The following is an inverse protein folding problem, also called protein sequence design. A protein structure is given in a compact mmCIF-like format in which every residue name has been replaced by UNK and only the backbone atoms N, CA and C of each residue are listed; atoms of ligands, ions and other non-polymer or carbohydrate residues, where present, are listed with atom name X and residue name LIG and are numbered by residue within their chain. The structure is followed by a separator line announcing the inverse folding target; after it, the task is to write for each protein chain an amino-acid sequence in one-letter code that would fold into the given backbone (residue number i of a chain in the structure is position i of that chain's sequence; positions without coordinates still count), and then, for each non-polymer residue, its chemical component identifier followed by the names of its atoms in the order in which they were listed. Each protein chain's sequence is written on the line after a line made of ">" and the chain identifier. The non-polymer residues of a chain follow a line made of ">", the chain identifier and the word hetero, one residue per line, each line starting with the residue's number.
data_IF_434217565252
#
_entry.id   IF_434217565252
#
_cell.length_a   1.000
_cell.length_b   1.000
_cell.length_c   1.000
_cell.angle_alpha   90.00
_cell.angle_beta   90.00
_cell.angle_gamma   90.00
#
_symmetry.space_group_name_H-M   'P 1'
#
loop_
_entity.id
_entity.type
_entity.pdbx_description
1 polymer ?
#
# COMPACT_ATOMS: atom_id res chain seq x y z
N UNK A 1 -11.45 24.31 24.09
CA UNK A 1 -11.55 24.89 23.04
C UNK A 1 -11.45 23.51 21.56
N UNK A 2 -12.61 23.66 21.52
CA UNK A 2 -13.09 22.46 20.18
C UNK A 2 -12.39 23.54 19.10
N UNK A 3 -12.11 23.10 17.70
CA UNK A 3 -12.05 23.86 16.21
C UNK A 3 -12.89 24.88 16.24
N UNK A 4 -14.26 24.71 16.71
CA UNK A 4 -15.12 25.07 15.69
C UNK A 4 -15.21 27.17 15.73
N UNK A 5 -14.52 27.63 16.59
CA UNK A 5 -14.46 29.20 16.93
C UNK A 5 -14.01 30.01 16.03
N UNK A 6 -13.01 29.55 14.95
CA UNK A 6 -12.59 30.19 14.00
C UNK A 6 -11.40 29.67 13.05
N UNK A 7 -11.88 29.61 12.00
CA UNK A 7 -11.17 29.11 10.25
C UNK A 7 -11.51 27.55 9.83
N UNK A 8 -12.47 26.95 10.71
CA UNK A 8 -13.68 26.23 10.13
C UNK A 8 -14.06 26.39 9.21
N UNK A 9 -13.98 25.69 7.91
CA UNK A 9 -14.61 25.18 6.88
C UNK A 9 -16.35 24.82 6.67
N UNK A 10 -16.22 24.55 7.95
CA UNK A 10 -17.66 23.41 8.45
C UNK A 10 -19.06 24.53 9.06
N UNK A 11 -20.09 24.43 8.93
CA UNK A 11 -21.03 25.48 9.22
C UNK A 11 -20.80 25.13 10.67
N UNK A 12 -20.90 26.50 11.96
CA UNK A 12 -21.35 26.35 13.34
C UNK A 12 -22.21 25.06 13.59
N UNK A 13 -21.99 24.66 14.46
CA UNK A 13 -22.96 23.30 15.29
C UNK A 13 -22.64 22.04 13.99
N UNK A 14 -21.52 21.76 13.39
CA UNK A 14 -21.75 20.79 12.28
C UNK A 14 -21.65 19.82 13.59
N UNK A 15 -22.52 18.63 13.35
CA UNK A 15 -21.57 17.11 14.23
C UNK A 15 -21.75 16.12 13.22
N UNK A 16 -20.68 15.54 13.09
CA UNK A 16 -20.57 14.56 12.20
C UNK A 16 -21.69 13.80 12.70
N UNK A 17 -22.38 13.41 11.54
CA UNK A 17 -23.12 11.86 11.96
C UNK A 17 -22.53 11.08 11.44
N UNK A 18 -21.70 10.20 12.49
CA UNK A 18 -21.28 8.93 12.77
C UNK A 18 -22.35 7.84 12.79
N UNK A 19 -22.54 7.38 11.69
CA UNK A 19 -24.01 6.15 11.81
C UNK A 19 -23.06 4.77 12.64
N UNK A 20 -24.21 4.29 13.47
CA UNK A 20 -23.51 3.69 14.72
C UNK A 20 -23.15 2.11 14.17
N UNK A 21 -23.16 2.14 12.46
CA UNK A 21 -22.40 0.89 12.14
C UNK A 21 -22.57 0.91 10.80
N UNK A 22 -21.18 0.83 9.66
CA UNK A 22 -20.96 0.98 8.56
C UNK A 22 -20.54 -0.30 7.85
N UNK A 23 -20.99 -1.07 7.09
CA UNK A 23 -20.62 -2.53 6.47
C UNK A 23 -19.35 -2.27 5.31
N UNK A 24 -18.55 -2.48 5.84
CA UNK A 24 -17.08 -2.45 4.94
C UNK A 24 -16.38 -3.29 4.87
N UNK A 25 -16.38 -4.34 3.49
CA UNK A 25 -15.59 -5.61 3.21
C UNK A 25 -14.51 -4.87 2.75
N UNK A 26 -13.16 -5.69 2.81
CA UNK A 26 -11.83 -5.46 2.51
C UNK A 26 -11.82 -6.69 1.50
N UNK A 27 -11.80 -6.81 0.45
CA UNK A 27 -11.05 -7.20 -0.51
C UNK A 27 -9.29 -7.30 -1.12
N UNK A 28 -8.98 -8.75 -0.44
CA UNK A 28 -7.71 -9.03 -0.69
C UNK A 28 -7.38 -9.85 -1.83
N UNK A 29 -6.42 -9.99 -2.62
CA UNK A 29 -5.54 -11.07 -3.27
C UNK A 29 -5.05 -12.19 -1.89
N UNK A 30 -4.82 -12.78 -2.83
CA UNK A 30 -3.90 -14.10 -1.85
C UNK A 30 -2.71 -14.09 -2.39
N UNK A 31 -2.23 -13.55 -1.19
CA UNK A 31 -0.06 -13.37 -1.25
C UNK A 31 0.17 -14.60 -1.28
N UNK A 32 -0.51 -15.51 -1.27
CA UNK A 32 0.50 -16.62 -0.60
C UNK A 32 1.70 -17.16 -1.30
N UNK A 33 1.36 -17.29 -2.87
CA UNK A 33 2.65 -17.17 -3.73
C UNK A 33 3.79 -16.00 -3.93
N UNK A 34 3.49 -14.91 -3.37
CA UNK A 34 4.19 -13.62 -3.36
C UNK A 34 5.01 -14.11 -1.83
N UNK A 35 4.79 -14.57 -1.08
CA UNK A 35 5.45 -14.66 0.17
C UNK A 35 6.36 -16.07 -0.33
N UNK A 36 6.33 -16.55 -0.70
CA UNK A 36 7.17 -18.41 -1.52
C UNK A 36 8.12 -18.02 -2.18
N UNK A 37 7.83 -16.97 -3.22
CA UNK A 37 8.92 -16.10 -4.07
C UNK A 37 10.04 -15.52 -3.22
N UNK A 38 9.40 -14.42 -2.19
CA UNK A 38 10.57 -14.16 -0.92
C UNK A 38 10.78 -14.96 -0.28
N UNK A 39 10.08 -15.98 0.38
CA UNK A 39 11.30 -16.71 1.50
C UNK A 39 12.36 -17.21 0.67
N UNK A 40 12.25 -17.87 -0.91
CA UNK A 40 13.07 -18.51 -1.85
C UNK A 40 14.13 -17.88 -1.77
N UNK A 41 13.84 -16.84 -1.82
CA UNK A 41 15.14 -15.55 -2.29
C UNK A 41 16.07 -15.76 -1.02
N UNK A 42 17.83 -15.73 -1.94
CA UNK A 42 18.90 -15.64 -1.15
C UNK A 42 18.89 -13.97 -0.49
N UNK A 43 19.81 -13.68 0.37
CA UNK A 43 19.98 -12.74 0.84
C UNK A 43 20.10 -11.46 -0.13
N UNK A 44 21.08 -12.29 -1.18
CA UNK A 44 21.82 -11.04 -2.35
C UNK A 44 20.70 -10.35 -2.88
N UNK A 45 19.57 -10.84 -3.46
CA UNK A 45 18.14 -10.62 -3.91
C UNK A 45 17.75 -9.74 -3.33
N UNK A 46 17.42 -10.34 -1.92
CA UNK A 46 16.78 -9.03 -1.05
C UNK A 46 17.15 -8.04 -0.68
N UNK A 47 18.42 -7.88 -0.55
CA UNK A 47 19.10 -6.70 -0.79
C UNK A 47 19.10 -6.09 -1.79
N UNK A 48 19.26 -6.55 -2.79
CA UNK A 48 18.75 -5.72 -3.81
C UNK A 48 17.62 -5.12 -4.03
N UNK A 49 16.69 -6.21 -3.70
CA UNK A 49 15.40 -5.61 -3.21
C UNK A 49 15.03 -4.46 -2.20
N UNK A 50 15.70 -4.43 -1.48
CA UNK A 50 15.27 -3.59 0.07
C UNK A 50 16.34 -1.90 -0.46
N UNK A 51 17.41 -1.76 -1.24
CA UNK A 51 17.74 -0.95 -2.11
C UNK A 51 16.78 -0.14 -3.04
N UNK A 52 16.20 -1.12 -3.30
CA UNK A 52 15.44 -0.22 -4.42
C UNK A 52 13.85 -0.01 -3.97
N UNK A 53 13.55 -0.64 -3.39
CA UNK A 53 12.16 -0.57 -2.93
C UNK A 53 11.99 -0.60 -1.55
N UNK A 54 12.34 -0.39 -0.64
CA UNK A 54 12.48 -0.35 0.56
C UNK A 54 11.48 -1.59 1.36
N UNK A 55 10.73 -1.53 2.46
CA UNK A 55 10.27 -2.47 3.04
C UNK A 55 9.05 -3.27 2.62
N UNK A 56 8.91 -2.61 1.76
CA UNK A 56 7.59 -3.28 0.71
C UNK A 56 7.10 -4.37 0.58
N UNK A 57 8.40 -5.88 1.17
CA UNK A 57 8.03 -6.99 1.11
C UNK A 57 7.14 -7.12 1.86
N UNK A 58 7.63 -6.44 3.29
CA UNK A 58 6.99 -6.59 5.16
C UNK A 58 5.09 -6.56 4.92
N UNK A 59 4.80 -5.92 3.98
CA UNK A 59 3.29 -5.51 3.50
C UNK A 59 2.53 -7.14 3.45
N UNK A 60 3.21 -8.00 2.92
CA UNK A 60 2.53 -9.46 2.54
C UNK A 60 2.25 -10.19 3.85
N UNK A 61 2.96 -9.90 4.60
CA UNK A 61 2.67 -10.40 6.20
C UNK A 61 2.50 -9.38 7.03
N UNK A 62 1.63 -8.80 7.11
CA UNK A 62 0.60 -7.33 7.57
C UNK A 62 -0.60 -8.58 7.64
N UNK A 63 -0.97 -9.07 8.90
CA UNK A 63 -2.15 -9.32 8.74
C UNK A 63 -3.44 -8.60 9.21
N UNK A 64 -4.61 -8.46 8.23
CA UNK A 64 -5.79 -7.47 8.16
C UNK A 64 -6.55 -8.71 9.08
N UNK A 65 -7.19 -7.43 10.26
CA UNK A 65 -8.10 -8.01 10.58
C UNK A 65 -9.14 -6.89 10.55
N UNK A 66 -10.92 -7.46 9.47
CA UNK A 66 -11.55 -6.91 8.98
C UNK A 66 -12.38 -6.32 9.75
N UNK A 67 -12.54 -6.54 11.38
CA UNK A 67 -13.34 -6.00 12.07
C UNK A 67 -12.70 -5.33 12.69
N UNK A 68 -11.28 -5.34 12.81
CA UNK A 68 -10.50 -3.71 13.77
C UNK A 68 -10.87 -2.98 12.56
N UNK A 69 -10.63 -3.29 11.57
CA UNK A 69 -10.78 -2.64 10.13
C UNK A 69 -11.55 -1.45 10.19
N UNK A 70 -13.15 -2.32 9.81
CA UNK A 70 -14.47 -1.76 10.17
C UNK A 70 -14.39 -0.55 11.10
N UNK A 71 -14.27 -1.28 12.47
CA UNK A 71 -14.18 -0.29 13.66
C UNK A 71 -13.28 1.05 13.10
N UNK A 72 -12.31 1.02 13.06
CA UNK A 72 -11.42 2.19 12.28
C UNK A 72 -11.90 3.30 11.63
N UNK A 73 -12.36 2.84 10.70
CA UNK A 73 -13.13 3.41 9.58
C UNK A 73 -14.10 3.75 9.70
N UNK A 74 -15.08 3.66 11.24
CA UNK A 74 -16.17 4.37 11.61
C UNK A 74 -16.07 5.48 12.00
N UNK A 75 -14.53 6.27 12.44
CA UNK A 75 -13.74 6.96 12.78
C UNK A 75 -13.60 8.33 12.06
N UNK A 76 -13.60 7.77 10.49
CA UNK A 76 -13.27 8.67 9.50
C UNK A 76 -14.61 9.27 9.19
N UNK A 77 -13.92 10.76 8.60
CA UNK A 77 -14.36 12.05 8.77
C UNK A 77 -14.72 12.51 7.01
N UNK A 78 -15.39 12.45 6.80
CA UNK A 78 -15.10 12.80 5.26
C UNK A 78 -14.95 14.20 4.89
N UNK A 79 -15.81 14.98 5.65
CA UNK A 79 -15.82 16.70 5.94
C UNK A 79 -14.06 17.09 5.97
N UNK A 80 -13.01 16.48 6.98
CA UNK A 80 -11.67 17.03 7.61
C UNK A 80 -10.85 16.12 6.78
N UNK A 81 -11.80 14.72 6.00
CA UNK A 81 -10.29 13.99 5.75
C UNK A 81 -9.48 13.24 6.17
N UNK A 82 -9.70 12.99 7.58
CA UNK A 82 -9.17 12.59 9.17
C UNK A 82 -10.30 11.78 9.90
N UNK A 83 -9.27 11.13 10.67
CA UNK A 83 -9.51 10.06 11.95
C UNK A 83 -9.91 10.78 13.25
N UNK A 84 -11.18 11.53 13.41
CA UNK A 84 -11.30 12.11 14.82
C UNK A 84 -12.36 11.14 15.79
N UNK A 85 -11.04 11.14 16.91
CA UNK A 85 -11.44 10.67 18.16
C UNK A 85 -11.86 11.94 19.24
N UNK A 86 -13.15 11.80 19.46
CA UNK A 86 -13.63 13.30 19.93
C UNK A 86 -12.56 14.65 20.11
N UNK A 87 -11.38 14.64 21.13
CA UNK A 87 -10.69 15.99 20.42
C UNK A 87 -9.46 15.76 20.08
N UNK A 88 -9.13 14.90 19.52
CA UNK A 88 -7.71 14.12 19.13
C UNK A 88 -8.25 13.72 17.27
N UNK A 89 -7.74 14.92 16.29
CA UNK A 89 -7.68 14.13 14.75
C UNK A 89 -6.33 13.38 14.39
N UNK A 90 -6.51 12.34 13.63
CA UNK A 90 -5.54 11.19 13.27
C UNK A 90 -5.62 11.45 11.99
N UNK A 91 -4.62 12.00 10.84
CA UNK A 91 -4.52 11.66 9.35
C UNK A 91 -3.11 11.02 9.13
N UNK A 92 -3.06 10.11 8.01
CA UNK A 92 -1.85 9.97 8.02
C UNK A 92 -0.92 10.60 6.82
N UNK A 93 0.35 11.35 7.33
CA UNK A 93 1.00 12.02 6.45
C UNK A 93 1.96 11.08 5.40
N UNK A 94 2.50 12.25 4.67
CA UNK A 94 3.43 11.76 3.54
C UNK A 94 4.67 11.36 4.31
N UNK A 95 5.18 11.64 5.69
CA UNK A 95 6.02 11.08 6.34
C UNK A 95 6.08 10.23 6.68
N UNK A 96 4.98 9.81 7.36
CA UNK A 96 5.08 8.87 7.79
C UNK A 96 5.12 7.42 7.17
N UNK A 97 3.97 7.78 5.49
CA UNK A 97 3.71 6.67 4.91
C UNK A 97 5.48 6.62 4.39
N UNK A 98 6.18 7.35 4.08
CA UNK A 98 7.32 7.42 3.99
C UNK A 98 8.62 6.73 4.49
N UNK A 99 8.23 7.06 5.76
CA UNK A 99 8.59 6.11 6.84
C UNK A 99 8.74 4.76 6.73
N UNK A 100 7.32 3.97 7.05
CA UNK A 100 6.73 2.72 6.66
C UNK A 100 7.04 2.03 5.30
N UNK A 101 7.23 2.35 4.67
CA UNK A 101 7.81 2.54 3.23
C UNK A 101 9.29 1.48 3.35
N UNK A 102 9.81 3.01 3.77
CA UNK A 102 11.28 3.30 3.91
C UNK A 102 12.18 3.05 2.58
N UNK A 103 12.27 3.43 1.33
CA UNK A 103 12.71 3.44 0.04
C UNK A 103 13.88 3.77 -0.14
N UNK A 104 14.88 3.85 -0.22
CA UNK A 104 15.89 4.43 0.27
C UNK A 104 16.13 5.51 -1.98
N UNK A 105 15.62 4.58 -2.40
CA UNK A 105 16.17 5.68 -3.83
C UNK A 105 15.08 6.86 -4.11
N UNK A 106 14.49 7.11 -3.18
CA UNK A 106 13.11 8.22 -3.64
C UNK A 106 13.79 9.34 -3.61
N UNK A 107 13.50 10.48 -3.96
CA UNK A 107 13.70 11.86 -3.32
C UNK A 107 12.42 12.66 -2.82
N UNK A 108 12.42 13.01 -1.97
CA UNK A 108 11.14 13.33 -1.21
C UNK A 108 10.40 14.79 -1.77
N UNK A 109 11.33 15.41 -2.17
CA UNK A 109 11.07 16.48 -3.24
C UNK A 109 10.65 16.63 -4.58
N UNK A 110 10.39 15.56 -5.22
CA UNK A 110 9.82 14.92 -6.48
C UNK A 110 8.47 14.51 -6.42
N UNK A 111 7.65 15.04 -6.41
CA UNK A 111 6.04 14.79 -6.18
C UNK A 111 5.91 14.69 -7.59
N UNK A 112 4.60 13.67 -8.08
CA UNK A 112 4.29 12.63 -9.26
C UNK A 112 3.82 14.08 -9.64
N UNK A 113 4.08 14.44 -11.12
CA UNK A 113 3.28 15.31 -11.77
C UNK A 113 2.94 14.52 -13.26
N UNK A 114 1.75 14.43 -13.96
CA UNK A 114 1.86 13.73 -15.02
C UNK A 114 2.23 14.16 -16.15
N UNK A 115 3.65 13.08 -16.53
CA UNK A 115 4.35 14.10 -17.90
C UNK A 115 3.44 14.08 -19.47
N UNK A 116 3.56 15.09 -19.88
CA UNK A 116 2.86 14.85 -21.47
C UNK A 116 3.34 13.44 -22.43
N UNK A 117 4.49 12.79 -22.13
CA UNK A 117 5.09 12.25 -23.14
C UNK A 117 4.90 10.35 -22.34
N UNK A 118 3.76 10.08 -22.22
CA UNK A 118 3.93 8.82 -20.84
C UNK A 118 3.97 7.81 -21.79
N UNK A 119 4.79 6.74 -21.88
CA UNK A 119 5.35 5.66 -22.51
C UNK A 119 3.92 4.57 -22.30
N UNK A 120 3.64 4.12 -23.44
CA UNK A 120 2.39 3.01 -23.73
C UNK A 120 2.99 1.93 -22.64
N UNK A 121 2.03 1.19 -22.12
CA UNK A 121 1.55 -0.19 -21.76
C UNK A 121 3.04 -0.97 -21.67
N UNK A 122 2.79 -1.01 -23.09
CA UNK A 122 4.09 -2.28 -23.47
C UNK A 122 5.40 -1.77 -23.40
N UNK A 123 5.59 -0.78 -23.59
CA UNK A 123 6.83 0.09 -23.24
C UNK A 123 7.09 0.19 -22.05
N UNK A 124 6.43 0.42 -21.12
CA UNK A 124 6.98 0.48 -19.82
C UNK A 124 7.25 -1.28 -19.25
N UNK A 125 6.24 -2.49 -19.50
CA UNK A 125 6.28 -3.67 -19.22
C UNK A 125 7.87 -4.30 -19.93
N UNK A 126 7.79 -3.52 -21.09
CA UNK A 126 9.18 -4.21 -21.66
C UNK A 126 10.21 -3.52 -21.35
N UNK A 127 10.27 -2.24 -20.41
CA UNK A 127 11.53 -2.01 -20.02
C UNK A 127 11.20 -2.84 -18.11
N UNK A 128 10.46 -2.70 -17.69
CA UNK A 128 10.12 -3.46 -16.06
C UNK A 128 10.61 -4.75 -16.57
N UNK A 129 9.85 -5.64 -17.35
CA UNK A 129 10.48 -6.88 -17.29
C UNK A 129 11.46 -7.44 -18.40
N UNK A 130 12.26 -6.66 -18.98
CA UNK A 130 13.38 -7.06 -20.02
C UNK A 130 12.65 -7.87 -21.47
N UNK A 131 11.40 -8.28 -21.15
CA UNK A 131 10.79 -9.06 -22.33
C UNK A 131 10.45 -8.34 -23.63
N UNK A 132 10.70 -9.14 -24.70
CA UNK A 132 10.76 -8.72 -26.01
C UNK A 132 8.71 -8.18 -26.11
N UNK A 133 8.49 -6.99 -26.91
CA UNK A 133 7.15 -6.58 -27.54
C UNK A 133 6.19 -7.88 -27.54
N UNK A 134 6.80 -9.13 -28.11
CA UNK A 134 6.02 -10.11 -29.25
C UNK A 134 5.60 -10.82 -27.78
N UNK A 135 6.15 -10.91 -26.77
CA UNK A 135 6.40 -11.76 -25.31
C UNK A 135 4.75 -10.96 -24.59
N UNK A 136 5.10 -9.81 -24.67
CA UNK A 136 4.26 -9.00 -23.67
C UNK A 136 2.67 -8.51 -24.24
N UNK A 137 2.98 -8.36 -25.29
CA UNK A 137 1.45 -8.64 -26.37
C UNK A 137 0.77 -9.91 -26.27
N UNK A 138 1.17 -10.95 -26.59
CA UNK A 138 0.39 -12.61 -26.47
C UNK A 138 -0.02 -12.62 -24.85
N UNK A 139 0.89 -11.69 -24.09
CA UNK A 139 0.35 -11.95 -22.49
C UNK A 139 -0.63 -10.89 -21.98
N UNK A 140 -0.74 -10.17 -22.44
CA UNK A 140 -1.55 -8.93 -22.16
C UNK A 140 -2.84 -8.90 -22.91
N UNK A 141 -4.10 -8.65 -21.84
CA UNK A 141 -5.41 -9.16 -22.35
C UNK A 141 -6.25 -7.78 -22.16
N UNK A 142 -7.05 -7.24 -22.94
CA UNK A 142 -8.06 -6.06 -22.31
C UNK A 142 -9.13 -6.98 -21.80
N UNK A 143 -9.11 -5.91 -20.50
CA UNK A 143 -10.26 -6.35 -19.66
C UNK A 143 -11.21 -5.59 -19.37
N UNK A 144 -12.23 -5.07 -19.54
CA UNK A 144 -12.92 -4.39 -19.41
C UNK A 144 -11.76 -3.09 -20.38
N UNK A 145 -12.45 -2.03 -19.42
CA UNK A 145 -11.61 -0.70 -20.42
C UNK A 145 -10.11 -0.23 -20.31
N UNK A 146 -9.16 -1.33 -19.34
CA UNK A 146 -7.80 -1.36 -19.19
C UNK A 146 -7.19 -2.52 -19.32
N UNK A 147 -6.21 -2.61 -19.73
CA UNK A 147 -5.20 -3.41 -20.38
C UNK A 147 -4.24 -4.55 -19.13
N UNK A 148 -4.17 -5.34 -18.77
CA UNK A 148 -3.54 -6.03 -18.04
C UNK A 148 -3.35 -7.41 -18.18
N UNK A 149 -1.85 -7.67 -17.44
CA UNK A 149 -0.84 -9.27 -17.14
C UNK A 149 -1.58 -9.72 -16.30
N UNK A 150 -1.84 -10.84 -16.53
CA UNK A 150 -2.16 -11.98 -15.11
C UNK A 150 -1.14 -12.35 -14.54
N UNK A 151 -1.27 -12.12 -12.78
CA UNK A 151 -0.25 -12.72 -12.39
C UNK A 151 0.33 -13.58 -12.52
N UNK A 152 -0.32 -14.80 -13.16
CA UNK A 152 0.73 -16.17 -12.98
C UNK A 152 1.65 -15.58 -14.12
N UNK A 153 1.18 -15.22 -15.51
CA UNK A 153 2.85 -14.57 -16.41
C UNK A 153 3.79 -13.96 -15.43
N UNK A 154 3.12 -13.20 -14.75
CA UNK A 154 4.31 -12.41 -14.11
C UNK A 154 5.29 -13.37 -13.01
N UNK A 155 4.13 -14.30 -12.00
CA UNK A 155 5.16 -14.94 -11.35
C UNK A 155 5.84 -16.39 -12.28
N UNK A 156 5.51 -16.49 -13.30
CA UNK A 156 6.35 -17.54 -14.17
C UNK A 156 7.58 -16.50 -14.46
N UNK A 157 7.17 -15.59 -15.20
CA UNK A 157 8.44 -15.08 -15.23
C UNK A 157 10.00 -14.67 -13.59
N UNK A 158 8.49 -14.29 -12.95
CA UNK A 158 10.13 -14.24 -11.20
C UNK A 158 10.82 -15.52 -11.46
N UNK A 159 10.20 -16.30 -11.18
CA UNK A 159 10.47 -17.58 -11.57
C UNK A 159 11.88 -18.02 -12.30
N UNK A 160 11.80 -17.78 -13.56
CA UNK A 160 12.62 -18.24 -15.13
C UNK A 160 13.44 -17.28 -15.13
N UNK A 161 13.21 -15.82 -14.80
CA UNK A 161 14.32 -14.86 -15.15
C UNK A 161 15.95 -14.80 -14.94
N UNK A 162 16.78 -15.01 -15.85
CA UNK A 162 17.94 -15.01 -15.38
C UNK A 162 18.84 -13.75 -15.32
N UNK A 163 18.05 -12.56 -14.93
CA UNK A 163 18.54 -11.27 -14.10
C UNK A 163 17.99 -11.37 -13.35
N UNK A 164 18.68 -11.45 -11.62
CA UNK A 164 18.24 -10.87 -10.54
C UNK A 164 17.25 -9.47 -10.26
N UNK A 165 17.62 -8.30 -10.99
CA UNK A 165 17.12 -7.31 -11.01
C UNK A 165 15.97 -7.07 -11.53
N UNK A 166 15.82 -8.17 -12.85
CA UNK A 166 14.30 -7.84 -13.11
C UNK A 166 13.37 -8.36 -12.48
N UNK A 167 13.81 -9.54 -11.98
CA UNK A 167 13.05 -10.39 -10.82
C UNK A 167 12.51 -9.54 -9.82
N UNK A 168 13.33 -9.03 -9.27
CA UNK A 168 13.04 -7.62 -8.18
C UNK A 168 11.68 -6.54 -9.02
N UNK A 169 12.40 -6.30 -10.17
CA UNK A 169 11.42 -5.24 -10.36
C UNK A 169 9.76 -5.73 -10.93
N UNK A 170 9.73 -6.99 -11.35
CA UNK A 170 8.80 -7.50 -11.75
C UNK A 170 8.03 -8.12 -10.12
N UNK A 171 8.76 -8.24 -9.60
CA UNK A 171 8.13 -8.53 -7.86
C UNK A 171 7.49 -7.64 -7.14
N UNK A 172 7.81 -6.09 -7.07
CA UNK A 172 7.79 -4.93 -6.70
C UNK A 172 6.85 -4.41 -7.72
N UNK A 173 6.42 -4.37 -8.98
CA UNK A 173 5.33 -4.64 -9.61
C UNK A 173 3.84 -5.35 -9.43
N UNK A 174 4.34 -6.35 -8.66
CA UNK A 174 3.52 -7.16 -8.26
C UNK A 174 3.11 -7.21 -6.78
N UNK A 175 3.99 -6.20 -5.79
CA UNK A 175 3.03 -6.10 -4.61
C UNK A 175 2.56 -4.76 -5.03
N UNK A 176 2.85 -3.52 -5.80
CA UNK A 176 2.45 -2.65 -5.76
C UNK A 176 0.91 -3.17 -6.55
N UNK A 177 1.01 -3.71 -7.58
CA UNK A 177 -0.67 -4.13 -8.01
C UNK A 177 -1.40 -5.06 -7.28
N UNK A 178 -1.16 -5.83 -6.86
CA UNK A 178 -1.82 -7.03 -5.93
C UNK A 178 -1.90 -6.26 -4.60
N UNK A 179 -0.91 -5.99 -3.72
CA UNK A 179 -1.22 -4.86 -2.54
C UNK A 179 -1.66 -3.93 -2.66
N UNK A 180 -0.72 -2.96 -3.02
CA UNK A 180 -1.15 -1.49 -2.77
C UNK A 180 -2.33 -1.00 -3.93
N UNK A 181 -2.44 -1.10 -4.69
CA UNK A 181 -3.69 -0.64 -5.78
C UNK A 181 -4.13 -1.92 -6.54
N UNK A 182 -4.83 -2.91 -5.53
CA UNK A 182 -5.36 -4.02 -6.22
C UNK A 182 -6.75 -3.44 -6.77
N UNK A 183 -7.06 -3.21 -8.12
CA UNK A 183 -8.25 -2.77 -8.93
C UNK A 183 -8.71 -4.07 -9.59
N UNK A 184 -7.54 -5.01 -10.11
CA UNK A 184 -8.45 -6.57 -10.51
C UNK A 184 -8.10 -7.69 -9.46
N UNK A 185 -8.38 -8.51 -9.28
CA UNK A 185 -7.84 -10.03 -8.64
C UNK A 185 -6.74 -9.93 -9.76
N UNK A 186 -5.74 -10.66 -8.86
CA UNK A 186 -4.77 -11.52 -10.00
C UNK A 186 -4.39 -11.24 -11.05
N UNK A 187 -4.46 -9.75 -11.78
CA UNK A 187 -4.13 -8.99 -12.69
C UNK A 187 -3.33 -7.78 -12.68
N UNK A 188 -2.24 -7.59 -13.11
CA UNK A 188 -1.41 -6.13 -13.43
C UNK A 188 -2.31 -5.17 -14.32
N UNK A 189 -2.73 -4.06 -13.81
CA UNK A 189 -3.00 -3.17 -14.58
C UNK A 189 -2.25 -2.04 -15.22
N UNK A 190 -2.50 -1.36 -16.60
CA UNK A 190 -1.95 -0.07 -16.84
C UNK A 190 -1.66 0.72 -15.59
N UNK A 191 -2.68 1.89 -14.91
CA UNK A 191 -2.22 2.80 -14.44
C UNK A 191 -1.12 2.39 -13.32
N UNK A 192 -1.21 0.99 -12.71
CA UNK A 192 0.24 0.32 -11.91
C UNK A 192 1.67 0.95 -12.37
N UNK A 193 1.70 0.16 -13.80
CA UNK A 193 2.79 0.15 -14.52
C UNK A 193 2.84 1.84 -14.94
N UNK A 194 2.79 2.91 -15.30
CA UNK A 194 2.72 3.90 -15.07
C UNK A 194 3.44 4.46 -13.89
N UNK A 195 3.16 4.04 -12.86
CA UNK A 195 3.71 3.90 -11.60
C UNK A 195 4.82 3.82 -11.49
N UNK A 196 4.86 2.66 -11.75
CA UNK A 196 6.40 1.40 -11.73
C UNK A 196 7.71 2.36 -12.61
N UNK A 197 7.26 2.66 -13.52
CA UNK A 197 8.54 3.48 -14.34
C UNK A 197 8.66 4.64 -13.98
N UNK A 198 8.83 5.45 -13.08
CA UNK A 198 8.63 5.98 -12.35
C UNK A 198 9.61 6.36 -10.91
N UNK A 199 9.32 4.50 -10.41
CA UNK A 199 10.75 4.44 -9.11
C UNK A 199 12.18 4.47 -9.43
N UNK A 200 12.21 4.27 -11.27
CA UNK A 200 13.59 4.04 -11.92
C UNK A 200 14.18 5.67 -11.57
N UNK A 201 12.79 6.95 -11.81
CA UNK A 201 13.02 7.92 -12.09
C UNK A 201 13.15 8.66 -9.98
N UNK A 202 13.27 7.84 -9.61
CA UNK A 202 13.20 8.32 -7.84
C UNK A 202 12.36 8.94 -7.15
N UNK A 203 10.93 8.73 -7.96
CA UNK A 203 9.67 9.89 -7.94
C UNK A 203 8.72 8.85 -6.68
N UNK A 204 8.35 9.46 -5.51
CA UNK A 204 7.39 8.33 -4.61
C UNK A 204 5.73 8.73 -4.88
N UNK A 205 5.70 7.08 -4.43
CA UNK A 205 4.65 6.69 -5.07
C UNK A 205 3.47 6.96 -3.58
N UNK A 206 3.84 7.55 -1.92
CA UNK A 206 3.31 7.70 -1.23
C UNK A 206 2.20 8.67 -1.43
N UNK A 207 2.21 9.83 -2.11
CA UNK A 207 1.21 10.84 -2.26
C UNK A 207 -0.08 9.70 -3.30
N UNK A 208 0.19 9.07 -3.94
CA UNK A 208 -0.81 8.63 -4.61
C UNK A 208 -1.26 7.48 -3.75
N UNK A 209 -0.84 6.85 -3.03
CA UNK A 209 -1.32 5.82 -1.77
C UNK A 209 -2.19 6.40 -0.97
N UNK A 210 -1.37 7.63 -0.59
CA UNK A 210 -2.45 8.66 0.54
C UNK A 210 -3.42 8.75 -0.25
N UNK A 211 -3.61 9.21 -1.61
CA UNK A 211 -4.54 10.38 -2.27
C UNK A 211 -5.50 8.48 -2.48
N UNK A 212 -5.38 7.36 -2.96
CA UNK A 212 -6.27 6.40 -3.22
C UNK A 212 -7.06 6.03 -1.78
N UNK A 213 -5.96 6.03 -0.78
CA UNK A 213 -6.64 5.83 0.76
C UNK A 213 -8.06 6.63 0.91
N UNK A 214 -7.60 7.90 1.03
CA UNK A 214 -8.48 8.82 1.30
C UNK A 214 -9.97 8.45 0.54
N UNK A 215 -9.68 8.94 -0.75
CA UNK A 215 -10.64 8.39 -1.74
C UNK A 215 -11.47 6.98 -1.33
N UNK A 216 -10.74 5.93 -1.10
CA UNK A 216 -11.54 4.97 -0.78
C UNK A 216 -12.02 5.09 0.78
N UNK A 217 -11.67 5.69 1.58
CA UNK A 217 -12.50 5.75 2.93
C UNK A 217 -13.51 6.62 2.71
N UNK A 218 -13.80 7.70 2.28
CA UNK A 218 -14.49 8.40 1.34
C UNK A 218 -15.80 7.94 1.15
N UNK A 219 -15.67 6.96 -0.08
CA UNK A 219 -16.22 5.87 -0.50
C UNK A 219 -17.01 5.19 0.48
N UNK A 220 -16.36 4.97 0.82
CA UNK A 220 -16.71 3.36 1.98
C UNK A 220 -17.78 4.70 3.22
N UNK A 221 -17.24 5.89 3.72
CA UNK A 221 -18.28 6.49 4.58
C UNK A 221 -19.45 7.22 3.88
N UNK A 222 -19.48 7.23 2.72
CA UNK A 222 -20.62 8.18 1.98
C UNK A 222 -21.77 7.05 1.41
N UNK A 223 -21.21 5.73 1.21
CA UNK A 223 -22.43 4.67 0.60
C UNK A 223 -22.81 3.64 1.39
N UNK A 224 -22.93 3.92 2.80
CA UNK A 224 -22.87 2.74 3.80
C UNK A 224 -22.95 1.70 3.76
N UNK A 225 -22.69 0.84 2.25
CA UNK A 225 -22.10 0.10 1.98
C UNK A 225 -21.51 -0.28 1.24
N UNK A 226 -19.63 -0.39 1.47
CA UNK A 226 -18.50 0.37 0.66
C UNK A 226 -17.66 -1.16 0.49
N UNK A 227 -16.53 -1.06 -0.86
CA UNK A 227 -15.75 -1.96 -0.49
C UNK A 227 -14.40 -1.08 -0.68
N UNK A 228 -13.71 -1.20 0.65
CA UNK A 228 -11.62 -0.86 0.30
C UNK A 228 -11.00 -1.96 -0.53
N UNK A 229 -10.38 -1.21 -1.75
CA UNK A 229 -9.79 -1.35 -2.49
C UNK A 229 -8.43 -1.68 -2.32
N UNK A 230 -8.22 -0.43 -1.30
CA UNK A 230 -6.79 -0.52 -1.43
C UNK A 230 -5.94 -0.56 -0.15
N UNK A 231 -4.39 -0.55 -0.38
CA UNK A 231 -3.81 -1.15 0.58
C UNK A 231 -4.30 -0.83 2.11
N UNK A 232 -4.92 -1.81 2.52
CA UNK A 232 -5.10 -1.76 3.98
C UNK A 232 -4.16 -2.34 5.11
N UNK A 233 -3.13 -2.68 4.62
CA UNK A 233 -2.02 -3.03 5.81
C UNK A 233 -1.33 -1.93 5.86
N UNK A 234 -0.92 -0.90 5.15
CA UNK A 234 -0.83 0.06 5.43
C UNK A 234 -1.16 0.97 6.32
N UNK A 235 -2.45 0.98 5.72
CA UNK A 235 -3.21 1.65 7.15
C UNK A 235 -3.48 1.00 8.39
N UNK A 236 -3.23 0.07 8.33
CA UNK A 236 -3.28 -0.79 9.44
C UNK A 236 -1.76 -0.45 10.31
N UNK A 237 -1.08 -0.53 9.26
CA UNK A 237 0.59 -0.85 10.44
C UNK A 237 0.32 0.98 10.87
N UNK A 238 -0.24 1.68 10.19
CA UNK A 238 0.21 2.80 10.63
C UNK A 238 -0.68 3.47 11.82
N UNK A 239 -1.96 2.80 11.85
CA UNK A 239 -2.73 2.74 13.39
C UNK A 239 -2.22 1.89 14.09
N UNK A 240 -1.38 0.68 14.09
CA UNK A 240 -0.74 0.03 15.20
C UNK A 240 0.44 1.09 15.85
N UNK A 241 1.19 1.38 14.56
CA UNK A 241 2.30 2.83 15.38
C UNK A 241 1.82 3.72 16.19
N UNK A 242 0.32 4.10 16.23
CA UNK A 242 0.25 5.17 16.96
C UNK A 242 -0.60 4.59 18.12
N UNK A 243 -1.37 3.77 17.94
CA UNK A 243 -2.19 3.28 19.04
C UNK A 243 -1.58 2.10 19.81
N UNK A 244 -0.31 1.19 19.58
CA UNK A 244 -0.12 0.25 19.95
C UNK A 244 1.13 0.82 20.86
N UNK A 245 1.12 0.82 22.84
CA UNK A 245 2.36 1.06 23.51
C UNK A 245 2.78 -0.36 23.06
N UNK A 246 3.99 -0.35 23.05
CA UNK A 246 5.06 -1.32 23.27
C UNK A 246 5.69 -1.41 24.66
N UNK A 247 4.79 -2.18 25.80
CA UNK A 247 5.41 -2.33 27.30
C UNK A 247 7.08 -2.15 27.24
N UNK A 248 8.15 -1.04 27.65
CA UNK A 248 9.32 -0.57 27.55
C UNK A 248 10.10 0.10 26.78
N UNK A 249 9.61 0.20 25.32
CA UNK A 249 10.52 1.32 24.44
C UNK A 249 9.36 2.87 24.28
N UNK A 250 9.94 3.68 24.41
CA UNK A 250 9.75 5.13 24.21
C UNK A 250 9.69 5.09 22.58
N UNK A 251 8.08 5.31 22.13
CA UNK A 251 8.15 5.67 20.73
C UNK A 251 9.08 6.19 19.90
N UNK A 252 9.62 4.90 18.96
CA UNK A 252 10.53 5.14 17.87
C UNK A 252 9.59 5.55 17.01
N UNK A 253 9.09 7.03 17.14
CA UNK A 253 8.21 7.53 15.55
C UNK A 253 9.07 7.69 14.43
N UNK A 254 8.85 6.47 13.39
CA UNK A 254 9.51 7.14 12.26
C UNK A 254 10.90 7.54 11.90
N UNK A 255 11.69 6.50 12.23
CA UNK A 255 13.11 7.22 12.40
C UNK A 255 13.58 6.29 10.92
N UNK A 256 14.26 7.33 9.73
CA UNK A 256 14.39 6.64 8.54
C UNK A 256 15.67 5.35 8.56
N UNK A 257 16.19 5.24 10.16
CA UNK A 257 17.14 4.07 10.56
C UNK A 257 16.49 3.05 11.15
N UNK A 258 15.21 2.75 11.46
CA UNK A 258 14.41 1.91 11.89
C UNK A 258 13.36 1.39 10.69
N UNK A 259 12.95 0.32 10.86
CA UNK A 259 11.90 -0.45 10.03
C UNK A 259 10.93 -0.96 10.59
N UNK A 260 9.71 0.01 10.61
CA UNK A 260 8.87 0.07 11.59
C UNK A 260 7.67 -1.29 11.15
N UNK A 261 8.10 -1.55 9.40
CA UNK A 261 6.44 -2.90 9.30
C UNK A 261 7.31 -3.83 9.41
N UNK A 262 8.88 -4.41 9.65
CA UNK A 262 9.43 -5.22 9.79
C UNK A 262 9.56 -5.65 11.79
N UNK A 263 8.93 -4.76 12.58
CA UNK A 263 8.62 -4.21 14.09
C UNK A 263 7.35 -4.99 14.05
N UNK A 264 6.53 -4.37 13.32
CA UNK A 264 4.65 -5.17 13.39
C UNK A 264 4.56 -6.49 12.66
N UNK A 265 5.77 -6.84 12.44
CA UNK A 265 5.62 -8.30 11.69
C UNK A 265 6.06 -9.52 12.49
N UNK A 266 7.04 -9.21 13.33
CA UNK A 266 7.91 -9.45 14.33
C UNK A 266 7.23 -9.88 15.34
N UNK A 267 6.09 -8.53 15.84
CA UNK A 267 5.29 -8.21 17.09
C UNK A 267 4.15 -8.75 17.21
N UNK A 268 3.41 -9.02 15.40
CA UNK A 268 2.17 -9.67 15.41
C UNK A 268 2.40 -11.55 15.73
N UNK A 269 3.52 -12.09 15.44
CA UNK A 269 4.01 -13.25 15.19
C UNK A 269 4.44 -13.41 16.60
N UNK A 270 4.89 -13.26 17.31
CA UNK A 270 4.78 -13.24 18.95
C UNK A 270 3.39 -13.30 19.55
N UNK A 271 2.56 -12.82 19.50
CA UNK A 271 1.04 -12.77 19.84
C UNK A 271 0.72 -13.58 19.60
N UNK A 272 0.89 -14.18 18.33
CA UNK A 272 0.22 -15.46 17.90
C UNK A 272 0.75 -16.67 18.31
N UNK A 273 1.98 -16.87 18.85
CA UNK A 273 3.01 -18.09 19.53
C UNK A 273 2.65 -17.96 21.19
N UNK A 274 2.25 -16.90 21.66
CA UNK A 274 1.77 -16.78 23.27
C UNK A 274 0.44 -17.27 23.17
N UNK A 275 -0.49 -16.62 22.47
CA UNK A 275 -2.06 -17.32 22.78
C UNK A 275 -2.13 -18.81 22.19
N UNK A 276 -1.21 -19.40 21.49
CA UNK A 276 -1.42 -20.34 20.69
C UNK A 276 -0.61 -21.66 22.23
N UNK A 277 0.01 -21.27 22.63
CA UNK A 277 0.86 -21.71 24.31
C UNK A 277 -0.34 -21.67 25.62
N UNK A 278 -1.35 -21.20 25.15
CA UNK A 278 -2.29 -21.04 26.53
C UNK A 278 -3.70 -22.13 25.98
#
# INVERSE_FOLDING_TARGET
>A
KTQLEKGDNLTEGYVSELWDFTRISVTQNHFQELKEIWCQWDDEIKQLFYCHYGDLPYLLDIKVDEHLFRALAQFWNPAYSCFTFKKVDLVPTIEEYTALLRCPRIQTDKVYSRAPNVPTFLKKLMNITGMSKQWITARTKQNGGCRCISWRNLRDLILAHPDMKKRADVFALSIYDLVVFPKALGCVDEAVSDLSDRLDKRVTLVPAILAETFRSLNTCRRADEGRFIECTQLLIAWFHSHFWKVEKVSYRVFSEDYSSLKELVATSRRMIFQKKNR
#
